data_IF_326085463693
#
_entry.id   IF_326085463693
#
_cell.length_a   1.000
_cell.length_b   1.000
_cell.length_c   1.000
_cell.angle_alpha   90.00
_cell.angle_beta   90.00
_cell.angle_gamma   90.00
#
_symmetry.space_group_name_H-M   'P 1'
#
loop_
_entity.id
_entity.type
_entity.pdbx_description
1 polymer ?
#
# COMPACT_ATOMS: atom_id res chain seq x y z
N UNK A 1 40.55 7.77 -13.87
CA UNK A 1 39.62 9.19 -13.00
C UNK A 1 38.59 8.73 -13.65
N UNK A 2 38.40 7.92 -14.69
CA UNK A 2 37.48 8.09 -15.60
C UNK A 2 36.43 6.68 -15.69
N UNK A 3 36.97 5.94 -15.08
CA UNK A 3 36.70 4.14 -14.92
C UNK A 3 35.16 4.10 -14.04
N UNK A 4 35.09 4.96 -12.85
CA UNK A 4 34.37 4.62 -11.47
C UNK A 4 33.11 5.47 -12.35
N UNK A 5 32.87 6.61 -13.04
CA UNK A 5 32.05 7.27 -13.32
C UNK A 5 30.26 6.55 -13.65
N UNK A 6 29.99 5.11 -14.57
CA UNK A 6 28.79 4.63 -14.05
C UNK A 6 28.31 3.43 -12.88
N UNK A 7 29.11 3.48 -12.57
CA UNK A 7 29.35 2.37 -11.34
C UNK A 7 28.71 3.68 -10.28
N UNK A 8 29.27 4.49 -10.30
CA UNK A 8 28.77 6.09 -9.28
C UNK A 8 27.71 6.42 -9.45
N UNK A 9 27.37 6.56 -11.08
CA UNK A 9 25.95 6.73 -10.90
C UNK A 9 24.45 5.85 -10.59
N UNK A 10 24.74 4.51 -11.11
CA UNK A 10 24.66 3.42 -10.01
C UNK A 10 23.91 3.60 -8.60
N UNK A 11 25.17 3.54 -8.13
CA UNK A 11 25.75 3.53 -6.53
C UNK A 11 24.12 5.32 -5.88
N UNK A 12 24.67 6.11 -6.82
CA UNK A 12 24.13 7.29 -6.33
C UNK A 12 22.54 7.22 -6.54
N UNK A 13 21.63 6.44 -7.75
CA UNK A 13 20.56 6.20 -7.71
C UNK A 13 19.90 5.67 -7.03
N UNK A 14 20.32 3.94 -6.84
CA UNK A 14 20.42 3.22 -5.51
C UNK A 14 20.35 3.90 -4.40
N UNK A 15 21.24 4.71 -3.87
CA UNK A 15 20.87 5.37 -2.70
C UNK A 15 20.07 6.12 -2.33
N UNK A 16 19.91 6.78 -2.89
CA UNK A 16 18.13 8.28 -3.36
C UNK A 16 17.05 7.04 -3.15
N UNK A 17 16.61 6.08 -3.63
CA UNK A 17 15.98 4.59 -3.78
C UNK A 17 15.73 4.07 -2.67
N UNK A 18 16.55 3.62 -1.71
CA UNK A 18 16.20 2.99 -0.65
C UNK A 18 15.35 3.50 0.69
N UNK A 19 15.70 5.30 1.06
CA UNK A 19 15.28 5.90 1.57
C UNK A 19 13.84 6.28 0.98
N UNK A 20 13.38 6.19 0.10
CA UNK A 20 11.74 6.46 -0.55
C UNK A 20 11.21 5.09 -0.40
N UNK A 21 12.04 3.66 -0.38
CA UNK A 21 11.36 2.70 -0.17
C UNK A 21 10.74 2.24 0.84
N UNK A 22 11.50 2.86 1.96
CA UNK A 22 11.52 2.20 3.50
C UNK A 22 10.20 3.47 4.06
N UNK A 23 10.59 5.07 3.52
CA UNK A 23 9.15 5.82 3.39
C UNK A 23 7.96 5.68 3.03
N UNK A 24 7.73 4.68 1.90
CA UNK A 24 6.60 3.89 1.27
C UNK A 24 6.66 2.83 2.06
N UNK A 25 7.14 1.79 2.63
CA UNK A 25 6.85 0.51 3.68
C UNK A 25 6.35 1.28 4.78
N UNK A 26 6.80 2.54 5.55
CA UNK A 26 6.20 2.86 6.37
C UNK A 26 4.75 3.28 6.65
N UNK A 27 4.70 3.97 5.06
CA UNK A 27 3.21 4.46 4.76
C UNK A 27 2.54 3.51 4.05
N UNK A 28 2.81 2.28 3.62
CA UNK A 28 1.77 1.23 3.45
C UNK A 28 1.55 0.52 5.10
N UNK A 29 2.64 0.14 5.72
CA UNK A 29 2.19 -0.53 6.82
C UNK A 29 1.02 0.72 7.69
N UNK A 30 1.34 1.62 8.24
CA UNK A 30 0.41 2.84 8.76
C UNK A 30 -1.38 2.79 7.95
N UNK A 31 -1.05 2.53 6.85
CA UNK A 31 -2.84 2.90 5.69
C UNK A 31 -3.18 1.66 6.05
N UNK A 32 -2.52 0.13 6.19
CA UNK A 32 -3.16 -0.93 6.10
C UNK A 32 -3.57 -1.12 7.81
N UNK A 33 -2.60 -0.56 8.52
CA UNK A 33 -3.22 -0.66 10.21
C UNK A 33 -4.71 0.20 10.38
N UNK A 34 -4.72 1.27 9.88
CA UNK A 34 -5.82 2.09 9.31
C UNK A 34 -7.30 1.36 9.35
N UNK A 35 -6.68 0.57 8.21
CA UNK A 35 -8.36 -0.39 7.02
C UNK A 35 -8.86 -1.22 8.40
N UNK A 36 -8.12 -2.01 9.40
CA UNK A 36 -8.52 -3.06 10.61
C UNK A 36 -9.72 -2.03 11.24
N UNK A 37 -9.61 -0.95 11.86
CA UNK A 37 -10.34 -0.27 12.30
C UNK A 37 -11.93 -0.25 11.55
N UNK A 38 -11.41 0.12 10.15
CA UNK A 38 -12.45 0.57 9.06
C UNK A 38 -13.39 -0.49 8.53
N UNK A 39 -13.05 -1.67 8.72
CA UNK A 39 -13.27 -3.22 8.02
C UNK A 39 -14.14 -3.45 9.25
N UNK A 40 -13.59 -3.62 10.57
CA UNK A 40 -14.44 -4.03 11.68
C UNK A 40 -15.88 -3.26 11.91
N UNK A 41 -15.61 -1.84 11.64
CA UNK A 41 -16.94 -0.74 11.71
C UNK A 41 -18.02 -1.21 10.27
N UNK A 42 -17.30 -1.80 9.35
CA UNK A 42 -18.62 -2.11 8.08
C UNK A 42 -18.84 -3.60 8.18
N UNK A 43 -18.70 -4.44 9.24
CA UNK A 43 -18.68 -5.74 9.83
C UNK A 43 -19.94 -5.76 10.44
N UNK A 44 -19.86 -4.67 11.52
CA UNK A 44 -20.86 -4.55 12.78
C UNK A 44 -21.94 -3.84 12.13
N UNK A 45 -21.85 -2.98 10.92
CA UNK A 45 -23.06 -2.19 10.20
C UNK A 45 -23.88 -3.31 9.17
N UNK A 46 -22.90 -4.41 8.31
CA UNK A 46 -23.45 -5.45 8.29
C UNK A 46 -24.19 -5.99 9.02
N UNK A 47 -23.80 -6.31 9.97
CA UNK A 47 -24.48 -7.57 11.11
C UNK A 47 -25.73 -6.81 11.72
N UNK A 48 -25.40 -5.44 11.89
CA UNK A 48 -26.72 -4.54 12.41
C UNK A 48 -27.79 -4.32 11.15
N UNK A 49 -27.22 -4.35 9.75
CA UNK A 49 -28.45 -4.15 8.83
C UNK A 49 -29.34 -5.38 8.68
N UNK A 50 -28.48 -6.58 8.87
CA UNK A 50 -28.74 -7.92 9.14
C UNK A 50 -30.07 -8.59 9.79
N UNK A 51 -29.53 -8.13 10.87
CA UNK A 51 -30.33 -7.84 12.48
C UNK A 51 -32.02 -7.26 12.52
N UNK A 52 -31.42 -5.99 11.74
CA UNK A 52 -32.47 -5.09 11.67
C UNK A 52 -33.88 -5.80 10.60
N UNK A 53 -33.43 -6.14 9.65
CA UNK A 53 -34.25 -7.02 8.90
C UNK A 53 -34.90 -8.28 9.53
N UNK A 54 -34.42 -9.00 9.69
CA UNK A 54 -34.76 -10.27 10.52
C UNK A 54 -35.56 -9.96 11.67
N UNK A 55 -36.06 -8.62 12.04
CA UNK A 55 -36.12 -8.48 13.03
C UNK A 55 -37.80 -8.00 12.86
N UNK A 56 -39.10 -8.34 13.47
CA UNK A 56 -40.43 -7.81 13.17
C UNK A 56 -41.01 -6.74 13.94
N UNK A 57 -40.73 -5.48 13.26
CA UNK A 57 -40.92 -4.31 14.60
C UNK A 57 -42.16 -4.45 14.77
N UNK A 58 -43.43 -4.68 14.31
CA UNK A 58 -44.62 -4.47 15.09
C UNK A 58 -44.99 -5.62 16.05
N UNK A 59 -44.26 -6.70 16.28
CA UNK A 59 -43.97 -8.03 17.80
C UNK A 59 -43.05 -6.98 18.37
N UNK A 60 -42.70 -5.59 18.39
CA UNK A 60 -41.93 -5.20 19.70
C UNK A 60 -43.12 -3.62 20.04
N UNK A 61 -43.70 -4.00 20.98
CA UNK A 61 -44.83 -2.73 21.80
C UNK A 61 -43.97 -1.95 21.77
N UNK A 62 -42.88 -1.53 21.95
CA UNK A 62 -42.42 0.17 22.41
C UNK A 62 -42.09 0.75 20.89
N UNK A 63 -41.79 -0.12 20.13
CA UNK A 63 -41.67 0.38 18.96
C UNK A 63 -42.43 0.70 18.26
N UNK A 64 -44.04 -0.08 18.24
CA UNK A 64 -45.18 0.49 17.44
C UNK A 64 -45.36 2.01 17.27
N UNK A 65 -44.88 2.98 18.20
CA UNK A 65 -45.27 4.36 18.09
C UNK A 65 -44.47 5.09 16.93
N UNK A 66 -43.47 4.28 16.36
CA UNK A 66 -42.11 4.47 15.15
C UNK A 66 -42.50 3.98 13.88
N UNK A 67 -43.70 3.96 12.91
CA UNK A 67 -43.92 3.31 11.88
C UNK A 67 -42.78 3.33 10.87
N UNK A 68 -42.02 4.47 10.62
CA UNK A 68 -40.95 4.60 9.59
C UNK A 68 -39.92 4.12 10.26
N UNK A 69 -39.39 3.76 11.65
CA UNK A 69 -38.42 3.32 12.25
C UNK A 69 -37.34 2.63 11.25
N UNK A 70 -37.94 1.31 10.68
CA UNK A 70 -37.03 0.37 10.16
C UNK A 70 -36.78 0.73 9.09
N UNK A 71 -37.11 1.92 8.40
CA UNK A 71 -37.09 2.50 6.90
C UNK A 71 -35.68 3.18 6.99
N UNK A 72 -35.89 4.38 7.97
CA UNK A 72 -35.26 5.40 8.32
C UNK A 72 -33.77 4.96 8.94
N UNK A 73 -33.93 3.43 9.75
CA UNK A 73 -32.44 2.69 10.45
C UNK A 73 -31.75 2.30 9.36
N UNK A 74 -32.57 1.53 8.07
CA UNK A 74 -31.95 1.19 6.69
C UNK A 74 -31.19 2.43 6.32
N UNK A 75 -31.67 2.94 5.82
CA UNK A 75 -31.11 4.58 5.47
C UNK A 75 -29.99 5.11 6.33
N UNK A 76 -29.91 5.37 7.34
CA UNK A 76 -28.73 5.80 8.35
C UNK A 76 -28.04 4.47 8.04
N UNK A 77 -28.36 3.31 7.98
CA UNK A 77 -27.43 2.25 8.09
C UNK A 77 -26.34 2.23 6.69
N UNK A 78 -27.14 2.54 5.73
CA UNK A 78 -26.17 2.58 4.36
C UNK A 78 -25.30 3.94 4.49
N UNK A 79 -25.89 4.95 5.10
CA UNK A 79 -25.26 6.08 4.77
C UNK A 79 -23.64 6.02 5.71
N UNK A 80 -24.29 5.73 6.84
CA UNK A 80 -22.79 5.22 7.46
C UNK A 80 -21.79 4.08 7.02
N UNK A 81 -22.23 3.07 6.09
CA UNK A 81 -21.78 2.54 5.59
C UNK A 81 -21.15 2.89 4.03
N UNK A 82 -21.83 4.03 3.64
CA UNK A 82 -21.15 4.39 2.29
C UNK A 82 -19.98 5.52 2.89
N UNK A 83 -20.30 6.15 4.23
CA UNK A 83 -19.31 6.74 4.80
C UNK A 83 -17.77 6.11 4.58
N UNK A 84 -18.05 4.75 5.23
CA UNK A 84 -17.07 3.80 6.03
C UNK A 84 -16.20 3.36 4.68
N UNK A 85 -16.97 3.15 3.45
CA UNK A 85 -16.33 2.51 2.04
C UNK A 85 -15.85 3.54 1.73
N UNK A 86 -16.55 4.78 1.75
CA UNK A 86 -15.34 6.44 0.53
C UNK A 86 -14.03 6.08 2.10
N UNK A 87 -13.92 6.19 2.66
CA UNK A 87 -12.57 5.94 3.59
C UNK A 87 -12.13 4.48 3.21
N UNK A 88 -12.43 3.68 3.01
CA UNK A 88 -11.84 2.16 2.35
C UNK A 88 -11.16 3.22 0.91
N UNK A 89 -11.94 3.69 0.32
CA UNK A 89 -11.70 3.81 -0.92
C UNK A 89 -10.27 4.47 -0.91
N UNK A 90 -10.12 5.34 0.17
CA UNK A 90 -9.20 6.59 0.49
C UNK A 90 -7.85 5.81 0.71
N UNK A 91 -8.08 5.19 1.56
CA UNK A 91 -6.76 3.93 2.22
C UNK A 91 -6.61 3.06 0.70
N UNK A 92 -6.82 2.51 -0.12
CA UNK A 92 -6.61 1.75 -1.41
C UNK A 92 -5.89 2.65 -2.28
N UNK A 93 -6.24 3.89 -2.31
CA UNK A 93 -5.98 4.97 -3.31
C UNK A 93 -4.70 5.03 -2.83
N UNK A 94 -4.21 4.95 -1.14
CA UNK A 94 -3.16 5.70 -0.89
C UNK A 94 -2.13 4.07 -1.30
N UNK A 95 -2.43 2.85 -0.79
CA UNK A 95 -1.53 1.74 -1.00
C UNK A 95 -1.30 1.60 -2.36
N UNK A 96 -2.04 1.73 -3.65
CA UNK A 96 -1.74 1.87 -5.05
C UNK A 96 -0.52 2.86 -5.41
N UNK A 97 -1.11 4.17 -4.68
CA UNK A 97 0.20 5.36 -5.23
C UNK A 97 1.66 4.19 -4.50
N UNK A 98 1.47 4.07 -3.38
CA UNK A 98 2.75 3.07 -2.78
C UNK A 98 3.33 2.65 -3.61
N UNK A 99 2.77 1.62 -4.14
CA UNK A 99 2.69 0.23 -5.15
C UNK A 99 3.62 1.40 -6.37
N UNK A 100 2.74 1.73 -6.82
CA UNK A 100 3.19 2.65 -8.25
C UNK A 100 4.73 3.65 -8.29
N UNK A 101 4.92 4.16 -6.98
CA UNK A 101 6.03 5.03 -6.49
C UNK A 101 7.01 4.30 -6.66
N UNK A 102 7.03 2.86 -5.44
CA UNK A 102 8.13 1.90 -5.65
C UNK A 102 8.66 1.38 -7.02
N UNK A 103 6.98 1.09 -7.91
CA UNK A 103 8.00 0.33 -8.93
C UNK A 103 8.98 1.52 -10.13
N UNK A 104 8.13 3.05 -10.13
CA UNK A 104 8.52 3.64 -10.94
C UNK A 104 10.40 4.26 -10.30
N UNK A 105 10.43 4.08 -8.96
CA UNK A 105 11.42 3.69 -8.37
C UNK A 105 12.59 3.18 -8.74
N UNK A 106 12.17 1.90 -8.81
CA UNK A 106 12.61 0.15 -8.89
C UNK A 106 13.12 0.49 -10.50
N UNK A 107 12.11 0.98 -11.70
CA UNK A 107 12.28 1.25 -12.83
C UNK A 107 13.85 2.29 -13.21
N UNK A 108 13.75 3.41 -12.65
CA UNK A 108 14.38 4.30 -12.56
C UNK A 108 16.52 3.73 -12.34
N UNK A 109 16.05 2.75 -11.25
CA UNK A 109 17.21 2.04 -11.27
C UNK A 109 17.92 1.65 -12.16
N UNK A 110 17.45 0.43 -12.23
CA UNK A 110 17.18 -0.65 -14.01
C UNK A 110 17.76 0.57 -15.26
N UNK A 111 16.83 1.19 -15.49
CA UNK A 111 17.13 2.11 -15.96
C UNK A 111 18.99 2.49 -16.27
N UNK A 112 19.13 3.16 -14.98
CA UNK A 112 20.40 3.75 -14.62
C UNK A 112 21.25 2.54 -14.92
N UNK A 113 20.64 1.72 -14.42
CA UNK A 113 21.68 0.28 -14.38
C UNK A 113 22.35 -0.16 -15.82
N UNK A 114 21.38 -0.34 -16.92
CA UNK A 114 20.86 -0.85 -18.14
C UNK A 114 22.05 0.28 -19.21
N UNK A 115 21.24 1.40 -19.16
CA UNK A 115 22.26 2.52 -19.93
C UNK A 115 23.86 2.35 -19.88
N UNK A 116 24.53 2.06 -17.97
CA UNK A 116 25.78 1.84 -18.12
C UNK A 116 26.22 0.47 -17.98
N UNK A 117 25.56 -0.81 -18.47
CA UNK A 117 25.81 -2.41 -18.60
C UNK A 117 26.93 -2.45 -19.23
N UNK A 118 27.37 -2.04 -20.49
CA UNK A 118 28.00 -2.16 -21.03
C UNK A 118 29.84 -1.26 -21.29
N UNK A 119 29.22 -0.74 -20.10
CA UNK A 119 30.77 0.16 -19.38
C UNK A 119 31.14 -0.53 -18.43
N UNK A 120 30.21 -1.14 -17.36
CA UNK A 120 30.43 -1.44 -15.94
C UNK A 120 31.23 -2.79 -16.23
N UNK A 121 32.62 -2.67 -15.12
CA UNK A 121 32.85 -3.94 -14.69
C UNK A 121 32.38 -5.15 -13.73
N UNK A 122 32.26 -6.20 -14.35
CA UNK A 122 31.42 -6.86 -13.63
C UNK A 122 31.80 -7.73 -12.29
N UNK A 123 33.03 -7.71 -12.16
CA UNK A 123 33.65 -7.42 -10.80
C UNK A 123 33.14 -6.51 -9.66
N UNK A 124 33.44 -5.22 -10.21
CA UNK A 124 32.83 -3.72 -9.54
C UNK A 124 31.51 -3.98 -9.13
N UNK A 125 30.81 -4.85 -9.91
CA UNK A 125 28.90 -4.84 -9.37
C UNK A 125 28.98 -5.66 -8.53
N UNK A 126 29.81 -6.60 -8.39
CA UNK A 126 29.87 -7.55 -6.83
C UNK A 126 30.35 -7.37 -6.30
N UNK A 127 31.69 -6.54 -6.19
CA UNK A 127 32.62 -6.06 -4.81
C UNK A 127 31.71 -5.62 -3.98
N UNK A 128 31.54 -6.20 -2.54
CA UNK A 128 31.10 -5.11 -1.57
C UNK A 128 31.57 -4.24 -0.76
N UNK A 129 31.41 -3.23 0.32
CA UNK A 129 32.32 -2.54 0.68
C UNK A 129 32.41 -2.88 2.00
N UNK A 130 33.18 -2.24 2.86
CA UNK A 130 33.05 -2.11 4.44
C UNK A 130 31.43 -1.64 5.02
N UNK A 131 30.78 -0.39 4.15
CA UNK A 131 29.93 0.11 4.70
C UNK A 131 29.05 0.09 3.98
N UNK A 132 28.51 -1.07 2.42
CA UNK A 132 27.47 -1.21 1.88
C UNK A 132 27.52 -2.75 1.19
N UNK A 133 26.56 -2.93 1.40
CA UNK A 133 26.35 -4.26 0.49
C UNK A 133 26.79 -4.24 -1.24
N UNK A 134 26.89 -5.15 -2.10
CA UNK A 134 27.66 -4.94 -3.50
C UNK A 134 26.05 -4.56 -4.16
N UNK A 135 26.53 -4.13 -5.72
CA UNK A 135 25.36 -3.08 -6.30
C UNK A 135 24.67 -4.29 -7.10
N UNK A 136 24.85 -5.56 -7.12
CA UNK A 136 24.53 -6.77 -7.13
C UNK A 136 23.40 -7.12 -6.45
N UNK A 137 23.35 -7.37 -5.19
CA UNK A 137 22.70 -7.49 -3.84
C UNK A 137 21.66 -6.79 -3.84
N UNK A 138 22.17 -4.99 -4.11
CA UNK A 138 20.66 -4.05 -3.77
C UNK A 138 20.14 -4.25 -4.73
N UNK A 139 20.22 -4.49 -6.63
CA UNK A 139 19.49 -4.72 -7.44
C UNK A 139 18.31 -5.83 -7.25
N UNK A 140 19.00 -6.92 -6.70
CA UNK A 140 18.35 -8.13 -6.51
C UNK A 140 16.74 -7.38 -5.36
N UNK A 141 17.27 -7.04 -4.05
CA UNK A 141 16.76 -6.57 -3.56
C UNK A 141 16.01 -5.83 -3.70
N UNK A 142 15.37 -4.84 -4.07
CA UNK A 142 14.96 -3.55 -4.83
C UNK A 142 13.96 -4.90 -6.29
N UNK A 143 14.44 -5.88 -6.62
CA UNK A 143 13.71 -6.80 -7.46
C UNK A 143 12.06 -7.65 -6.87
N UNK A 144 12.54 -8.23 -5.75
CA UNK A 144 12.33 -8.55 -4.99
C UNK A 144 11.14 -7.68 -3.55
N UNK A 145 11.15 -7.05 -4.02
CA UNK A 145 10.54 -5.66 -3.06
C UNK A 145 9.59 -4.72 -4.40
N UNK A 146 10.11 -4.73 -5.41
CA UNK A 146 8.44 -4.47 -6.07
C UNK A 146 7.99 -5.93 -6.77
N UNK A 147 8.51 -7.36 -6.68
CA UNK A 147 7.66 -8.01 -6.74
C UNK A 147 6.50 -8.33 -5.64
N UNK A 148 7.03 -7.96 -4.26
CA UNK A 148 6.36 -8.12 -3.08
C UNK A 148 5.36 -7.21 -3.80
N UNK A 149 5.40 -5.82 -3.43
CA UNK A 149 4.52 -4.94 -4.34
C UNK A 149 3.40 -5.01 -5.06
N UNK A 150 3.80 -5.57 -6.18
CA UNK A 150 2.60 -6.16 -7.54
C UNK A 150 2.15 -7.43 -6.75
N UNK A 151 2.28 -7.93 -6.15
CA UNK A 151 1.88 -9.43 -5.78
C UNK A 151 0.99 -9.48 -4.73
N UNK A 152 1.14 -8.00 -3.93
CA UNK A 152 -0.21 -7.81 -2.72
C UNK A 152 -0.93 -7.04 -2.70
#
# INVERSE_FOLDING_TARGET
>A
MAQDQPLLAVQEVLRKCFPVVQEQQDLWQSTLQGCSSLLSSLSNLAEQLQASQNLRFEDVPALRPFPDLQERLRRKQLEAGDIVLDKLAERLATLLKVRDTISSHVERVFQTYEQHSAALDMDAVLQPSVVSPSVADMLEWLQDIDRHYRSS
#
